data_IF_099545319593
#
_entry.id   IF_099545319593
#
_cell.length_a   1.000
_cell.length_b   1.000
_cell.length_c   1.000
_cell.angle_alpha   90.00
_cell.angle_beta   90.00
_cell.angle_gamma   90.00
#
_symmetry.space_group_name_H-M   'P 1'
#
loop_
_entity.id
_entity.type
_entity.pdbx_description
1 polymer ?
#
# COMPACT_ATOMS: atom_id res chain seq x y z
N UNK A 1 -27.99 -8.27 11.04
CA UNK A 1 -27.70 -6.80 12.00
C UNK A 1 -27.76 -6.10 10.63
N UNK A 2 -28.40 -4.83 10.98
CA UNK A 2 -28.46 -3.32 10.30
C UNK A 2 -27.49 -2.55 10.21
N UNK A 3 -25.89 -2.55 9.39
CA UNK A 3 -24.81 -2.13 9.22
C UNK A 3 -25.72 -0.29 9.17
N UNK A 4 -24.75 0.50 10.08
CA UNK A 4 -25.34 2.05 9.77
C UNK A 4 -23.61 2.75 9.76
N UNK A 5 -23.27 1.99 10.53
CA UNK A 5 -21.47 2.60 10.82
C UNK A 5 -20.14 2.03 10.75
N UNK A 6 -19.09 2.33 9.58
CA UNK A 6 -18.70 1.92 8.84
C UNK A 6 -17.38 2.73 9.09
N UNK A 7 -16.09 2.33 9.39
CA UNK A 7 -14.94 2.43 9.43
C UNK A 7 -14.12 1.60 8.30
N UNK A 8 -13.58 2.60 7.58
CA UNK A 8 -12.46 2.40 6.39
C UNK A 8 -11.34 2.69 6.74
N UNK A 9 -10.22 1.74 6.89
CA UNK A 9 -8.65 1.91 7.62
C UNK A 9 -8.19 2.45 5.90
N UNK A 10 -8.09 3.62 5.81
CA UNK A 10 -7.92 4.42 4.77
C UNK A 10 -7.79 5.74 5.20
N UNK A 11 -7.10 6.62 4.24
CA UNK A 11 -6.93 8.10 3.89
C UNK A 11 -8.83 8.55 3.68
N UNK A 12 -9.21 9.34 4.03
CA UNK A 12 -10.73 9.75 3.24
C UNK A 12 -10.15 10.33 2.00
N UNK A 13 -11.08 9.73 0.92
CA UNK A 13 -11.00 9.98 -0.62
C UNK A 13 -11.35 11.60 -0.82
N UNK A 14 -10.00 12.19 -1.50
CA UNK A 14 -9.97 13.27 -2.36
C UNK A 14 -11.17 14.02 -3.16
N UNK A 15 -11.23 12.87 -3.88
CA UNK A 15 -12.93 12.78 -4.38
C UNK A 15 -14.28 12.79 -3.98
N UNK A 16 -14.96 13.82 -3.99
CA UNK A 16 -16.39 13.88 -3.87
C UNK A 16 -17.27 12.47 -4.68
N UNK A 17 -16.73 12.22 -5.63
CA UNK A 17 -17.16 10.73 -6.81
C UNK A 17 -16.94 9.03 -6.20
N UNK A 18 -16.41 9.63 -4.67
CA UNK A 18 -16.03 8.22 -4.05
C UNK A 18 -16.91 7.39 -4.13
N UNK A 19 -16.77 5.92 -4.56
CA UNK A 19 -17.79 4.86 -4.53
C UNK A 19 -18.12 4.71 -3.09
N UNK A 20 -17.29 5.09 -1.97
CA UNK A 20 -17.97 5.05 -0.18
C UNK A 20 -19.04 6.28 0.14
N UNK A 21 -19.03 7.23 -0.49
CA UNK A 21 -19.69 8.31 -0.55
C UNK A 21 -21.06 8.41 -1.03
N UNK A 22 -20.94 7.54 -2.58
CA UNK A 22 -22.28 7.22 -3.10
C UNK A 22 -23.11 6.13 -2.09
N UNK A 23 -22.42 5.23 -1.82
CA UNK A 23 -22.57 3.93 -0.81
C UNK A 23 -23.43 4.05 0.72
N UNK A 24 -22.48 5.56 1.47
CA UNK A 24 -23.29 6.04 2.68
C UNK A 24 -24.60 7.35 2.29
N UNK A 25 -24.68 7.56 0.90
CA UNK A 25 -26.09 8.64 0.72
C UNK A 25 -27.09 7.65 0.56
N UNK A 26 -26.82 6.14 -0.32
CA UNK A 26 -27.66 4.87 -1.24
C UNK A 26 -28.21 4.05 0.33
N UNK A 27 -27.39 4.24 1.31
CA UNK A 27 -28.09 2.92 2.14
C UNK A 27 -28.13 3.87 3.82
N UNK A 28 -28.03 5.42 3.60
CA UNK A 28 -27.99 5.83 5.12
C UNK A 28 -26.81 5.14 5.96
N UNK A 29 -25.82 5.62 5.47
CA UNK A 29 -24.41 5.24 6.02
C UNK A 29 -23.60 6.65 7.28
N UNK A 30 -23.29 6.66 7.95
CA UNK A 30 -21.96 6.82 8.05
C UNK A 30 -20.66 6.08 8.37
N UNK A 31 -20.01 6.49 7.28
CA UNK A 31 -18.34 6.09 6.89
C UNK A 31 -17.15 7.01 7.37
N UNK A 32 -16.71 6.63 8.08
CA UNK A 32 -15.61 7.26 8.73
C UNK A 32 -14.12 6.74 8.43
N UNK A 33 -13.29 7.53 7.73
CA UNK A 33 -12.13 7.16 7.18
C UNK A 33 -11.02 7.34 8.25
N UNK A 34 -10.07 6.76 8.39
CA UNK A 34 -9.12 6.51 9.92
C UNK A 34 -7.57 5.45 9.09
N UNK A 35 -6.92 6.33 8.42
CA UNK A 35 -5.82 5.45 8.43
C UNK A 35 -5.07 4.85 9.51
N UNK A 36 -5.10 3.44 9.55
CA UNK A 36 -4.37 2.68 10.67
C UNK A 36 -2.82 2.71 10.81
N UNK A 37 -2.28 2.28 9.59
CA UNK A 37 -1.00 3.07 9.34
C UNK A 37 -0.58 4.12 8.58
N UNK A 38 0.58 4.51 8.78
CA UNK A 38 1.25 5.64 7.97
C UNK A 38 2.86 5.15 7.52
N UNK A 39 3.12 5.46 6.34
CA UNK A 39 4.83 5.31 5.98
C UNK A 39 5.51 6.46 6.48
N UNK A 40 6.27 5.80 7.43
CA UNK A 40 7.83 6.58 7.79
C UNK A 40 9.33 6.67 7.33
N UNK A 41 9.54 7.37 7.19
CA UNK A 41 11.02 7.36 6.27
C UNK A 41 11.75 7.05 7.17
N UNK A 42 13.09 6.21 7.02
CA UNK A 42 13.76 5.75 7.72
C UNK A 42 15.05 7.14 7.21
N UNK A 43 15.88 7.14 8.82
CA UNK A 43 16.37 8.74 9.08
C UNK A 43 18.10 8.25 8.35
N UNK A 44 18.40 9.34 8.15
CA UNK A 44 19.76 9.75 6.95
C UNK A 44 20.67 8.57 8.01
N UNK A 45 20.51 9.04 9.86
CA UNK A 45 21.35 7.94 10.51
C UNK A 45 21.76 6.51 10.76
N UNK A 46 20.20 6.56 10.60
CA UNK A 46 19.86 4.76 10.66
C UNK A 46 20.29 3.99 9.56
N UNK A 47 20.08 4.72 8.38
CA UNK A 47 20.29 3.95 6.94
C UNK A 47 21.85 4.06 6.31
N UNK A 48 22.81 5.33 7.09
CA UNK A 48 24.45 5.27 7.53
C UNK A 48 24.65 3.12 7.90
N UNK A 49 24.27 3.01 8.42
CA UNK A 49 24.26 1.32 9.55
C UNK A 49 23.99 0.73 8.20
N UNK A 50 23.94 0.64 7.02
CA UNK A 50 23.27 -0.62 5.87
C UNK A 50 24.69 0.16 5.12
N UNK A 51 25.58 0.45 5.01
CA UNK A 51 26.61 0.83 4.21
C UNK A 51 26.45 0.85 2.79
N UNK A 52 25.46 1.50 2.91
CA UNK A 52 24.92 1.23 1.02
C UNK A 52 25.53 2.70 0.44
N UNK A 53 26.60 2.77 -0.32
CA UNK A 53 26.45 4.27 -1.16
C UNK A 53 25.74 4.75 -2.38
N UNK A 54 25.32 5.68 -2.44
CA UNK A 54 23.87 5.73 -3.28
C UNK A 54 25.01 6.12 -4.75
N UNK A 55 26.09 6.70 -4.64
CA UNK A 55 26.82 7.23 -5.66
C UNK A 55 27.17 6.45 -6.28
N UNK A 56 27.06 4.70 -6.11
CA UNK A 56 27.33 3.43 -6.84
C UNK A 56 26.24 2.86 -7.47
N UNK A 57 24.95 3.48 -7.78
CA UNK A 57 23.74 3.15 -8.49
C UNK A 57 23.53 3.93 -9.59
N UNK A 58 23.25 3.39 -10.90
CA UNK A 58 22.90 4.40 -11.96
C UNK A 58 21.40 3.92 -12.50
N UNK A 59 20.62 3.19 -11.71
CA UNK A 59 19.48 2.80 -11.54
C UNK A 59 18.44 2.35 -10.39
N UNK A 60 17.05 2.94 -10.67
CA UNK A 60 16.40 3.05 -9.02
C UNK A 60 15.08 2.16 -9.36
N UNK A 61 15.21 1.15 -9.18
CA UNK A 61 13.77 0.38 -9.21
C UNK A 61 12.40 0.96 -8.31
N UNK A 62 11.95 1.18 -8.90
CA UNK A 62 10.21 2.24 -8.10
C UNK A 62 9.40 1.18 -7.80
N UNK A 63 8.76 0.48 -7.24
CA UNK A 63 7.32 -0.13 -6.84
C UNK A 63 6.63 0.75 -6.58
N UNK A 64 6.25 2.29 -5.71
CA UNK A 64 5.23 2.74 -5.49
C UNK A 64 5.59 4.51 -5.15
N UNK A 65 4.88 4.92 -5.37
CA UNK A 65 4.28 6.98 -4.86
C UNK A 65 5.42 6.58 -3.59
N UNK A 66 5.33 6.15 -2.52
CA UNK A 66 6.26 6.01 -1.63
C UNK A 66 7.30 6.18 -1.90
N UNK A 67 7.74 4.68 -2.64
CA UNK A 67 9.00 4.71 -2.75
C UNK A 67 9.62 5.94 -3.24
N UNK A 68 9.33 6.39 -4.38
CA UNK A 68 9.69 7.81 -4.76
C UNK A 68 9.68 9.13 -3.70
N UNK A 69 8.69 9.06 -2.98
CA UNK A 69 8.71 10.10 -1.81
C UNK A 69 9.99 9.55 -0.89
N UNK A 70 10.39 8.75 -0.97
CA UNK A 70 10.97 8.74 0.36
C UNK A 70 12.49 8.26 -0.13
N UNK A 71 12.77 7.56 -1.89
CA UNK A 71 13.90 7.84 -1.77
C UNK A 71 15.00 9.30 -2.06
N UNK A 72 13.95 10.22 -3.08
CA UNK A 72 14.54 11.64 -2.88
C UNK A 72 14.55 12.48 -1.56
N UNK A 73 13.56 11.82 -0.55
CA UNK A 73 13.78 12.71 0.69
C UNK A 73 14.99 12.09 1.61
N UNK A 74 15.34 10.78 1.01
CA UNK A 74 17.02 10.59 1.84
C UNK A 74 17.85 10.77 1.16
N UNK A 75 17.98 10.84 -0.15
CA UNK A 75 19.18 11.17 -1.12
C UNK A 75 19.47 12.66 -0.74
N UNK A 76 18.03 14.09 -0.41
CA UNK A 76 18.52 14.95 0.31
C UNK A 76 18.89 15.12 1.94
N UNK A 77 18.95 14.46 2.72
CA UNK A 77 18.99 13.85 4.17
C UNK A 77 20.61 13.50 4.32
N UNK A 78 20.83 12.54 2.99
CA UNK A 78 22.29 12.37 3.09
C UNK A 78 23.50 13.02 2.47
N UNK A 79 22.51 14.50 1.67
CA UNK A 79 23.16 15.13 0.87
C UNK A 79 23.74 14.75 -0.45
N UNK A 80 23.38 13.48 -1.03
CA UNK A 80 23.72 12.88 -2.14
C UNK A 80 22.62 13.56 -3.13
N UNK A 81 23.38 15.00 -4.68
CA UNK A 81 22.47 14.84 -5.20
C UNK A 81 22.69 14.36 -6.27
N UNK A 82 21.17 13.80 -7.31
CA UNK A 82 21.07 12.53 -7.70
C UNK A 82 21.50 13.03 -8.99
N UNK A 83 22.55 11.67 -10.07
CA UNK A 83 23.04 12.63 -11.00
C UNK A 83 21.94 12.46 -11.95
N UNK A 84 21.73 13.39 -13.14
CA UNK A 84 21.37 13.88 -14.36
C UNK A 84 21.53 12.35 -15.39
N UNK A 85 22.14 11.83 -15.27
CA UNK A 85 22.38 10.26 -15.73
C UNK A 85 21.33 9.05 -14.75
N UNK A 86 21.07 9.39 -13.50
CA UNK A 86 20.12 8.22 -13.15
C UNK A 86 18.85 7.74 -13.83
N UNK A 87 18.92 6.44 -14.24
CA UNK A 87 17.53 5.49 -14.60
C UNK A 87 16.70 5.62 -13.29
N UNK A 88 15.51 5.01 -14.07
CA UNK A 88 14.33 5.08 -13.35
C UNK A 88 13.12 4.12 -13.45
N UNK A 89 12.97 2.95 -13.21
CA UNK A 89 12.59 1.67 -13.20
C UNK A 89 11.42 1.74 -12.78
N UNK A 90 9.83 2.21 -13.27
CA UNK A 90 8.91 1.87 -12.27
C UNK A 90 7.79 0.97 -12.42
N UNK A 91 7.42 -0.05 -11.53
CA UNK A 91 6.21 -0.66 -11.84
C UNK A 91 5.06 -0.59 -12.80
N UNK A 92 4.86 0.93 -12.54
CA UNK A 92 3.60 1.42 -13.20
C UNK A 92 3.78 2.50 -13.69
N UNK A 93 3.00 2.89 -14.69
CA UNK A 93 3.14 4.22 -15.53
C UNK A 93 2.70 5.55 -14.55
N UNK A 94 1.61 4.88 -13.68
CA UNK A 94 1.49 6.19 -12.59
C UNK A 94 2.62 6.44 -11.92
N UNK A 95 3.24 5.73 -11.32
CA UNK A 95 4.86 5.85 -10.37
C UNK A 95 5.92 6.97 -11.40
N UNK A 96 5.73 6.23 -13.06
CA UNK A 96 6.74 6.72 -13.55
C UNK A 96 6.23 8.16 -13.85
N UNK A 97 4.86 8.49 -14.24
CA UNK A 97 4.47 9.83 -13.85
C UNK A 97 4.65 10.65 -12.93
N UNK A 98 4.42 9.92 -11.58
CA UNK A 98 4.68 10.65 -10.26
C UNK A 98 5.88 11.33 -10.14
N UNK A 99 7.12 10.85 -10.83
CA UNK A 99 8.38 11.02 -10.57
C UNK A 99 8.91 12.33 -11.00
N UNK A 100 8.39 12.95 -11.85
CA UNK A 100 7.64 14.30 -12.55
C UNK A 100 8.13 15.45 -11.34
N UNK A 101 7.17 14.69 -10.16
CA UNK A 101 7.66 16.10 -8.62
C UNK A 101 9.20 16.17 -8.25
N UNK A 102 9.92 15.34 -9.24
CA UNK A 102 11.13 15.53 -8.18
C UNK A 102 12.69 15.28 -9.93
N UNK A 103 12.11 15.50 -10.71
CA UNK A 103 13.27 15.51 -11.78
C UNK A 103 12.08 15.83 -13.10
N UNK A 104 13.18 16.24 -13.91
CA UNK A 104 12.52 16.24 -15.07
C UNK A 104 12.00 15.40 -16.03
N UNK A 105 11.21 14.82 -16.66
CA UNK A 105 10.27 13.82 -17.14
C UNK A 105 11.58 13.33 -18.90
N UNK A 106 11.78 12.65 -18.64
CA UNK A 106 12.85 11.74 -20.34
C UNK A 106 12.31 10.70 -20.80
N UNK A 107 11.56 10.74 -21.52
CA UNK A 107 11.86 9.02 -21.41
C UNK A 107 12.91 7.88 -21.79
N UNK A 108 13.91 8.70 -22.18
CA UNK A 108 14.79 8.05 -22.37
C UNK A 108 15.93 7.25 -20.55
N UNK A 109 15.46 7.91 -19.78
CA UNK A 109 15.87 7.82 -18.43
C UNK A 109 14.36 7.23 -17.48
N UNK A 110 13.15 7.03 -17.79
CA UNK A 110 11.77 6.72 -16.65
C UNK A 110 11.38 5.55 -17.78
N UNK A 111 11.37 4.74 -17.23
CA UNK A 111 11.02 3.14 -17.65
C UNK A 111 9.80 2.71 -16.78
N UNK A 112 8.77 2.19 -17.60
CA UNK A 112 7.74 1.46 -16.68
C UNK A 112 7.27 0.18 -17.36
N UNK A 113 6.69 -0.90 -16.68
CA UNK A 113 6.30 -2.40 -17.20
C UNK A 113 4.85 -1.35 -17.04
N UNK A 114 4.38 -2.11 -18.26
CA UNK A 114 3.08 -2.21 -19.39
C UNK A 114 1.74 -2.74 -17.94
N UNK A 115 2.20 -3.60 -17.67
CA UNK A 115 0.56 -4.51 -16.86
C UNK A 115 1.32 -5.07 -15.24
N UNK A 116 2.09 -5.55 -15.15
CA UNK A 116 2.98 -6.01 -14.03
C UNK A 116 4.45 -5.99 -13.89
N UNK A 117 4.84 -6.60 -12.60
CA UNK A 117 6.06 -6.21 -12.33
C UNK A 117 7.15 -7.34 -13.19
N UNK A 118 6.46 -8.68 -13.90
CA UNK A 118 7.43 -9.26 -14.73
C UNK A 118 7.91 -8.25 -16.52
N UNK A 119 6.84 -7.30 -16.43
CA UNK A 119 7.45 -6.45 -17.79
C UNK A 119 8.32 -5.33 -17.33
N UNK A 120 8.28 -5.07 -16.17
CA UNK A 120 9.65 -4.47 -15.32
C UNK A 120 10.81 -5.34 -16.13
N UNK A 121 10.66 -6.17 -15.12
CA UNK A 121 11.71 -7.29 -15.27
C UNK A 121 12.63 -7.30 -16.35
N UNK A 122 11.66 -8.04 -17.52
CA UNK A 122 12.29 -7.93 -18.93
C UNK A 122 13.01 -6.42 -19.43
N UNK A 123 12.65 -5.61 -18.65
CA UNK A 123 12.84 -4.30 -19.53
C UNK A 123 14.33 -4.28 -18.65
N UNK A 124 14.46 -4.23 -17.18
CA UNK A 124 16.20 -4.15 -16.09
C UNK A 124 16.45 -5.37 -17.27
N UNK A 125 16.13 -6.15 -17.92
CA UNK A 125 17.28 -7.25 -18.16
C UNK A 125 17.95 -6.60 -19.74
N UNK A 126 17.44 -5.71 -20.24
CA UNK A 126 17.82 -4.59 -21.66
C UNK A 126 18.98 -3.97 -20.81
N UNK A 127 18.92 -3.27 -19.61
CA UNK A 127 19.39 -2.33 -18.80
C UNK A 127 20.68 -2.99 -17.70
N UNK A 128 21.23 -4.75 -18.08
CA UNK A 128 22.14 -4.71 -17.03
C UNK A 128 23.32 -4.60 -16.94
N UNK A 129 23.83 -3.66 -17.20
CA UNK A 129 25.08 -3.05 -17.74
C UNK A 129 24.59 -1.58 -16.25
N UNK A 130 23.57 -1.55 -16.03
CA UNK A 130 22.91 -0.55 -14.82
C UNK A 130 23.38 -0.88 -13.47
N UNK A 131 23.97 -0.78 -12.48
CA UNK A 131 23.43 -0.96 -10.86
C UNK A 131 22.31 -0.76 -10.61
N UNK A 132 21.37 -1.97 -9.83
CA UNK A 132 20.81 -1.08 -9.49
C UNK A 132 20.24 -1.48 -8.23
N UNK A 133 19.47 -0.19 -7.56
CA UNK A 133 19.16 -0.33 -5.57
C UNK A 133 17.34 -0.48 -6.35
N UNK A 134 17.04 -1.35 -5.16
CA UNK A 134 15.36 -1.22 -5.07
C UNK A 134 15.27 -0.77 -3.39
N UNK A 135 15.11 0.58 -3.46
CA UNK A 135 14.55 1.52 -2.51
C UNK A 135 12.79 0.30 -1.90
N UNK A 136 13.19 -0.43 -0.72
CA UNK A 136 11.72 -0.79 -0.03
C UNK A 136 11.36 -0.48 1.27
N UNK A 137 10.05 -0.99 1.67
CA UNK A 137 9.75 -0.61 3.29
C UNK A 137 9.77 -1.76 4.17
N UNK A 138 9.75 -2.02 5.38
CA UNK A 138 9.99 -2.95 5.93
C UNK A 138 8.38 -4.03 5.62
N UNK A 139 7.36 -3.47 5.16
CA UNK A 139 6.18 -4.44 3.99
C UNK A 139 6.58 -4.54 2.62
N UNK A 140 7.32 -5.42 2.04
CA UNK A 140 8.22 -5.66 0.69
C UNK A 140 7.10 -6.98 -0.06
N UNK A 141 6.81 -6.48 -0.58
CA UNK A 141 5.79 -7.59 -2.21
C UNK A 141 6.80 -8.16 -2.29
N UNK A 142 7.23 -9.45 -2.03
CA UNK A 142 8.60 -10.63 -2.89
C UNK A 142 7.93 -11.05 -4.25
N UNK A 143 7.11 -10.24 -4.76
CA UNK A 143 6.42 -10.52 -6.51
C UNK A 143 8.05 -9.76 -7.18
N UNK A 144 8.19 -8.77 -6.85
CA UNK A 144 9.77 -7.89 -7.71
C UNK A 144 10.61 -9.09 -7.36
N UNK A 145 10.87 -9.52 -5.77
CA UNK A 145 12.14 -9.99 -6.39
C UNK A 145 11.94 -11.34 -7.05
N UNK A 146 10.94 -12.39 -7.20
CA UNK A 146 10.58 -13.51 -7.57
C UNK A 146 10.64 -12.74 -8.68
N UNK A 147 10.14 -11.88 -9.34
CA UNK A 147 10.25 -10.86 -10.92
C UNK A 147 11.89 -11.00 -11.28
N UNK A 148 12.66 -10.00 -10.46
CA UNK A 148 13.71 -10.04 -10.84
C UNK A 148 14.96 -10.98 -10.97
N UNK A 149 14.97 -11.85 -9.53
CA UNK A 149 15.45 -13.14 -9.72
C UNK A 149 15.71 -14.22 -11.00
N UNK A 150 14.08 -13.94 -11.11
CA UNK A 150 13.97 -15.41 -12.51
C UNK A 150 14.44 -14.40 -14.23
N UNK A 151 14.72 -13.42 -13.94
CA UNK A 151 15.51 -12.45 -15.29
C UNK A 151 16.71 -12.37 -14.71
N UNK A 152 17.43 -12.60 -13.71
CA UNK A 152 19.32 -13.28 -13.46
C UNK A 152 19.26 -11.19 -12.63
N UNK A 153 18.44 -10.57 -12.73
CA UNK A 153 19.34 -8.94 -12.41
C UNK A 153 19.82 -8.91 -10.70
N UNK A 154 21.14 -8.29 -10.91
CA UNK A 154 22.05 -7.82 -10.13
C UNK A 154 20.96 -6.50 -9.43
N UNK A 155 20.52 -6.56 -8.33
CA UNK A 155 20.18 -5.51 -7.50
C UNK A 155 20.65 -5.24 -6.15
N UNK A 156 21.03 -4.29 -5.63
CA UNK A 156 20.93 -4.13 -4.01
C UNK A 156 19.49 -3.46 -3.27
N UNK A 157 18.87 -4.18 -2.04
CA UNK A 157 17.40 -3.95 -1.72
C UNK A 157 18.26 -2.92 -0.40
N UNK A 158 17.37 -2.02 0.15
CA UNK A 158 17.68 -0.83 0.93
C UNK A 158 16.05 -0.23 1.64
N UNK A 159 16.84 -0.36 2.91
CA UNK A 159 15.37 0.12 3.51
C UNK A 159 14.82 1.58 3.44
N UNK A 160 13.79 1.63 3.04
CA UNK A 160 13.81 3.91 2.72
C UNK A 160 13.27 3.97 3.66
N UNK A 161 11.94 3.38 3.82
CA UNK A 161 10.69 3.71 4.66
C UNK A 161 10.00 2.96 5.44
N UNK A 162 9.61 2.69 6.51
CA UNK A 162 8.20 1.59 7.25
C UNK A 162 6.79 2.11 6.81
N UNK A 163 5.85 0.59 7.20
CA UNK A 163 4.77 1.26 7.22
C UNK A 163 5.01 0.54 8.86
N UNK A 164 4.41 1.99 9.63
CA UNK A 164 4.32 2.12 11.08
C UNK A 164 2.83 2.07 11.71
N UNK A 165 2.27 1.50 12.17
CA UNK A 165 0.92 1.52 13.23
C UNK A 165 0.92 3.05 13.41
N UNK A 166 -0.61 3.54 13.01
CA UNK A 166 -1.03 4.96 13.37
C UNK A 166 -0.84 4.90 14.81
N UNK A 167 -0.88 6.26 15.57
CA UNK A 167 -1.44 6.36 16.78
C UNK A 167 -3.09 6.56 17.03
N UNK A 168 -3.52 5.65 17.38
CA UNK A 168 -5.31 5.91 17.39
C UNK A 168 -5.59 5.89 18.95
N UNK A 169 -4.80 6.42 19.86
CA UNK A 169 -5.21 7.04 21.42
C UNK A 169 -6.25 7.91 21.61
N UNK A 170 -6.61 8.32 20.33
CA UNK A 170 -7.86 9.49 20.77
C UNK A 170 -9.05 8.63 20.32
N UNK A 171 -9.07 7.66 20.05
CA UNK A 171 -10.35 6.79 19.14
C UNK A 171 -10.79 6.05 20.42
N UNK A 172 -11.62 6.50 21.45
CA UNK A 172 -11.75 5.71 22.47
C UNK A 172 -12.30 4.52 22.43
N UNK A 173 -12.89 4.45 21.20
CA UNK A 173 -14.19 3.07 20.97
C UNK A 173 -13.85 2.57 19.38
N UNK A 174 -13.84 1.53 19.18
CA UNK A 174 -14.43 1.19 17.95
C UNK A 174 -15.77 0.42 18.04
N UNK A 175 -16.76 1.30 17.84
CA UNK A 175 -17.92 0.87 17.85
C UNK A 175 -18.38 1.12 16.54
N UNK A 176 -18.20 0.23 15.68
CA UNK A 176 -18.91 0.44 14.24
C UNK A 176 -19.01 -0.99 14.00
N UNK A 177 -20.16 -1.19 13.15
CA UNK A 177 -20.51 -2.43 12.84
C UNK A 177 -20.12 -3.44 11.85
N UNK A 178 -19.31 -1.79 10.93
CA UNK A 178 -18.51 -2.50 10.14
C UNK A 178 -16.83 -2.02 10.19
N UNK A 179 -16.29 -3.15 9.97
CA UNK A 179 -14.59 -2.21 9.50
C UNK A 179 -14.02 -2.95 8.42
N UNK A 180 -13.00 -2.18 7.55
CA UNK A 180 -12.78 -2.51 6.34
C UNK A 180 -11.64 -1.77 6.03
N UNK A 181 -10.35 -2.99 5.98
CA UNK A 181 -9.02 -3.14 6.29
C UNK A 181 -8.10 -3.89 4.58
N UNK A 182 -7.30 -2.84 4.35
CA UNK A 182 -6.81 -3.11 2.84
C UNK A 182 -5.48 -3.85 2.82
N UNK A 183 -4.64 -3.78 3.78
CA UNK A 183 -3.25 -4.48 4.01
C UNK A 183 -3.50 -5.15 5.69
N UNK A 184 -2.71 -6.26 5.64
CA UNK A 184 -2.24 -6.81 6.77
C UNK A 184 -1.35 -5.86 8.09
N UNK A 185 -1.08 -4.55 7.23
CA UNK A 185 -0.82 -3.65 8.70
C UNK A 185 -1.96 -3.01 9.01
N UNK A 186 -3.16 -2.78 8.73
CA UNK A 186 -4.12 -2.07 9.30
C UNK A 186 -4.31 -3.18 10.14
N UNK A 187 -4.05 -4.22 9.76
CA UNK A 187 -4.90 -5.65 11.18
C UNK A 187 -3.79 -5.51 12.67
N UNK A 188 -2.60 -5.81 12.44
CA UNK A 188 -2.02 -5.78 12.95
C UNK A 188 -1.61 -4.16 13.63
N UNK A 189 -1.94 -2.94 13.39
CA UNK A 189 -2.61 -1.45 14.02
C UNK A 189 -3.77 -1.66 14.79
N UNK A 190 -4.92 -2.80 14.53
CA UNK A 190 -5.96 -2.67 15.33
C UNK A 190 -5.50 -2.93 16.31
N UNK A 191 -4.85 -4.48 16.38
CA UNK A 191 -4.64 -5.44 17.26
C UNK A 191 -3.85 -4.60 18.55
N UNK A 192 -2.69 -3.97 17.69
CA UNK A 192 -1.74 -3.36 18.93
C UNK A 192 -2.27 -1.74 19.40
N UNK A 193 -3.56 -1.25 18.55
CA UNK A 193 -4.45 -0.20 19.40
C UNK A 193 -5.00 -0.56 20.09
N UNK A 194 -5.47 -1.17 20.04
CA UNK A 194 -7.14 -2.03 20.41
C UNK A 194 -6.92 -3.41 21.04
N UNK A 195 -6.16 -4.25 21.70
CA UNK A 195 -5.57 -5.11 22.44
C UNK A 195 -6.74 -5.97 23.44
N UNK A 196 -7.85 -4.65 23.34
CA UNK A 196 -9.16 -5.19 24.19
C UNK A 196 -10.14 -5.59 23.09
N UNK A 197 -10.10 -5.16 22.00
CA UNK A 197 -11.31 -5.09 20.70
C UNK A 197 -11.88 -6.79 20.83
N UNK A 198 -12.84 -7.13 20.98
CA UNK A 198 -13.72 -8.09 20.08
C UNK A 198 -14.93 -8.17 19.37
N UNK A 199 -14.60 -9.00 18.59
CA UNK A 199 -15.31 -8.61 16.91
C UNK A 199 -16.94 -9.04 17.23
N UNK A 200 -17.46 -9.10 18.67
CA UNK A 200 -18.78 -9.42 18.80
C UNK A 200 -20.03 -9.87 17.12
N UNK A 201 -20.31 -9.03 17.24
CA UNK A 201 -21.55 -8.31 15.72
C UNK A 201 -20.57 -7.63 15.36
N UNK A 202 -19.29 -7.49 15.15
CA UNK A 202 -18.65 -6.05 14.10
C UNK A 202 -18.47 -7.28 12.51
N UNK A 203 -19.09 -6.55 11.46
CA UNK A 203 -18.77 -6.83 10.04
C UNK A 203 -17.22 -6.82 10.12
N UNK A 204 -16.33 -8.04 9.17
CA UNK A 204 -14.91 -7.50 9.22
C UNK A 204 -14.82 -8.19 7.80
N UNK A 205 -14.60 -7.02 7.00
CA UNK A 205 -14.03 -6.71 5.29
C UNK A 205 -12.71 -7.00 5.04
N UNK A 206 -11.98 -7.75 4.23
CA UNK A 206 -10.39 -7.48 4.38
C UNK A 206 -10.44 -7.41 2.19
N UNK A 207 -9.65 -6.49 1.98
CA UNK A 207 -9.17 -6.28 0.43
C UNK A 207 -8.80 -7.09 0.36
N UNK A 208 -7.74 -7.88 -0.96
CA UNK A 208 -7.14 -9.27 -0.83
C UNK A 208 -6.35 -10.01 0.15
N UNK A 209 -6.16 -11.74 -0.94
CA UNK A 209 -6.16 -12.63 0.09
C UNK A 209 -4.90 -12.63 1.23
N UNK A 210 -3.76 -11.67 1.39
CA UNK A 210 -3.32 -11.51 2.33
C UNK A 210 -3.44 -10.73 3.41
N UNK A 211 -4.55 -9.89 3.15
CA UNK A 211 -5.13 -9.03 4.57
C UNK A 211 -6.20 -9.89 4.98
N UNK A 212 -7.07 -10.49 4.31
CA UNK A 212 -8.04 -11.71 4.27
C UNK A 212 -7.39 -12.92 5.39
N UNK A 213 -6.14 -13.41 4.98
CA UNK A 213 -5.14 -14.35 5.99
C UNK A 213 -4.95 -14.06 7.23
N UNK A 214 -4.44 -12.31 7.25
CA UNK A 214 -3.99 -11.60 8.13
C UNK A 214 -4.95 -11.54 9.38
N UNK A 215 -6.25 -11.62 8.88
CA UNK A 215 -7.21 -11.13 9.65
C UNK A 215 -7.66 -12.31 10.64
N UNK A 216 -7.97 -13.59 9.49
CA UNK A 216 -7.83 -14.82 9.77
C UNK A 216 -6.98 -15.03 11.37
N UNK A 217 -5.71 -15.08 11.13
CA UNK A 217 -4.46 -14.86 12.07
C UNK A 217 -4.59 -14.26 12.93
N UNK A 218 -5.38 -13.35 12.75
CA UNK A 218 -5.58 -12.11 13.81
C UNK A 218 -6.75 -13.42 15.15
N UNK A 219 -7.41 -13.81 14.51
CA UNK A 219 -8.47 -14.72 15.73
C UNK A 219 -9.83 -14.18 15.28
N UNK A 220 -9.78 -13.46 13.99
CA UNK A 220 -10.84 -12.45 13.94
C UNK A 220 -12.01 -13.38 12.62
N UNK A 221 -13.42 -13.09 13.00
CA UNK A 221 -14.28 -14.12 11.69
C UNK A 221 -14.22 -13.06 10.44
N UNK A 222 -13.61 -12.86 9.14
CA UNK A 222 -14.04 -12.50 7.81
C UNK A 222 -15.06 -13.02 7.60
N UNK A 223 -16.09 -12.15 7.44
CA UNK A 223 -17.14 -11.82 6.96
C UNK A 223 -17.53 -11.35 5.44
N UNK A 224 -16.62 -10.06 5.06
CA UNK A 224 -16.34 -9.88 3.46
C UNK A 224 -15.62 -9.88 3.22
N UNK A 225 -15.08 -10.61 1.31
CA UNK A 225 -13.80 -10.41 0.82
C UNK A 225 -13.63 -9.93 -0.56
N UNK A 226 -12.92 -9.18 -0.67
CA UNK A 226 -12.82 -8.56 -1.95
C UNK A 226 -11.26 -8.63 -2.18
N UNK A 227 -10.85 -8.67 -4.00
CA UNK A 227 -11.54 -8.92 -4.83
C UNK A 227 -12.38 -10.08 -5.33
N UNK A 228 -13.43 -10.26 -5.54
CA UNK A 228 -14.02 -11.55 -5.97
C UNK A 228 -14.74 -11.11 -7.63
N UNK A 229 -14.85 -12.14 -8.53
CA UNK A 229 -15.66 -11.54 -9.84
C UNK A 229 -17.23 -11.03 -9.90
N UNK A 230 -17.52 -11.37 -8.45
CA UNK A 230 -18.79 -10.63 -8.28
C UNK A 230 -18.59 -9.36 -7.79
N UNK A 231 -17.81 -8.87 -7.01
CA UNK A 231 -17.03 -7.46 -6.61
C UNK A 231 -16.34 -7.27 -6.60
N UNK A 232 -15.10 -6.89 -7.51
CA UNK A 232 -14.21 -6.50 -8.00
C UNK A 232 -13.41 -5.37 -7.00
N UNK A 233 -14.67 -4.54 -6.45
CA UNK A 233 -14.08 -3.44 -5.07
C UNK A 233 -14.80 -3.56 -4.32
N UNK A 234 -14.07 -3.06 -2.92
CA UNK A 234 -14.71 -3.31 -1.49
C UNK A 234 -15.77 -2.32 -1.27
N UNK A 235 -16.22 -1.35 -2.19
CA UNK A 235 -17.26 -0.43 -1.93
C UNK A 235 -18.41 -1.10 -2.58
N UNK A 236 -17.89 -2.57 -3.62
CA UNK A 236 -19.42 -3.12 -4.32
C UNK A 236 -19.46 -4.23 -3.35
N UNK A 237 -18.73 -4.88 -2.82
CA UNK A 237 -18.26 -5.99 -2.07
C UNK A 237 -19.25 -5.73 -0.33
N UNK A 238 -19.43 -4.54 0.68
CA UNK A 238 -19.94 -4.00 1.18
C UNK A 238 -21.22 -3.78 0.98
N UNK A 239 -21.58 -3.50 -0.33
CA UNK A 239 -22.86 -3.17 -1.12
C UNK A 239 -23.63 -4.52 -1.41
N UNK A 240 -23.07 -5.50 -1.63
CA UNK A 240 -24.23 -6.70 -2.04
C UNK A 240 -24.22 -7.16 -0.61
N UNK A 241 -23.22 -7.42 0.64
CA UNK A 241 -23.35 -7.92 1.96
C UNK A 241 -24.32 -7.21 2.53
N UNK A 242 -24.45 -5.77 2.45
CA UNK A 242 -26.23 -5.02 3.23
C UNK A 242 -27.10 -5.47 2.21
N UNK A 243 -27.17 -5.76 1.08
CA UNK A 243 -28.33 -5.88 0.14
C UNK A 243 -28.69 -7.57 0.52
N UNK A 244 -28.02 -8.08 0.96
CA UNK A 244 -28.34 -9.91 1.34
C UNK A 244 -28.65 -9.51 2.94
N UNK A 245 -28.22 -8.66 4.16
CA UNK A 245 -28.82 -8.56 5.34
C UNK A 245 -30.26 -8.17 4.89
N UNK A 246 -30.47 -7.28 4.37
CA UNK A 246 -31.58 -6.79 4.11
C UNK A 246 -32.89 -7.64 3.68
N UNK A 247 -32.61 -9.05 2.72
CA UNK A 247 -33.09 -9.63 2.37
C UNK A 247 -33.68 -10.79 2.99
N UNK A 248 -32.75 -11.11 4.18
CA UNK A 248 -32.77 -12.23 4.74
C UNK A 248 -33.65 -11.76 6.26
N UNK A 249 -34.33 -10.50 6.35
CA UNK A 249 -34.96 -9.89 7.16
C UNK A 249 -36.51 -9.59 6.47
N UNK A 250 -36.69 -10.04 5.71
CA UNK A 250 -38.24 -9.95 5.25
C UNK A 250 -38.33 -11.21 4.72
#
# INVERSE_FOLDING_TARGET
MKIKTVLVAQPKPESEKSPYLELAKKYNLKIDFIPFFHMEGIAAKEFRQERINLAEYTGVIITSRHCIDHYFRLCQEMRFEVPETMKYFCTSEASAYYIQKYILYRKRKVFHGKHNVHDLAVILRKHRNEKFLLPHSNVHNKEIDIALDKEKIDYKKALFYRAVPSDLSHIKSLAYDALVFFSPADVKSLTKNFPKFRQRDTVIAAFGTTTAKAVQNAGFRLNIQAPTPESPSMAMALENYIRQEKKAKK
#
